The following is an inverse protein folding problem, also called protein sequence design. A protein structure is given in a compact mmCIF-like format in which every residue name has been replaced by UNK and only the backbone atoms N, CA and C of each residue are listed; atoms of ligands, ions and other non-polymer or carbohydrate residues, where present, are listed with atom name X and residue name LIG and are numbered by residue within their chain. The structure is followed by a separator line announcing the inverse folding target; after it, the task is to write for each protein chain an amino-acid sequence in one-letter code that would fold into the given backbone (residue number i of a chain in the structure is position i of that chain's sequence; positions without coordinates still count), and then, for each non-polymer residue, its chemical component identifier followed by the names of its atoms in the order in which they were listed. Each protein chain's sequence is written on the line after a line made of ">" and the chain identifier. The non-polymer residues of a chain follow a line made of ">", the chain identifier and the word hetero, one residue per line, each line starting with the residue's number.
data_IF_895748419122
#
_entry.id   IF_895748419122
#
_cell.length_a   1.000
_cell.length_b   1.000
_cell.length_c   1.000
_cell.angle_alpha   90.00
_cell.angle_beta   90.00
_cell.angle_gamma   90.00
#
_symmetry.space_group_name_H-M   'P 1'
#
loop_
_entity.id
_entity.type
_entity.pdbx_description
1 polymer ?
#
# COMPACT_ATOMS: atom_id res chain seq x y z
N UNK A 1 -1.42 -9.92 -30.48
CA UNK A 1 -1.36 -8.88 -29.93
C UNK A 1 0.35 -8.18 -30.00
N UNK A 2 0.04 -6.99 -30.59
CA UNK A 2 1.09 -6.52 -30.69
C UNK A 2 2.45 -6.53 -29.54
N UNK A 3 3.52 -6.74 -29.43
CA UNK A 3 4.18 -6.47 -28.25
C UNK A 3 4.23 -4.51 -28.20
N UNK A 4 3.98 -3.95 -27.38
CA UNK A 4 4.63 -2.74 -27.39
C UNK A 4 5.68 -2.27 -26.43
N UNK A 5 6.55 -1.39 -27.09
CA UNK A 5 7.70 -0.77 -26.44
C UNK A 5 8.86 -1.89 -26.54
N UNK A 6 10.09 -0.57 -27.49
CA UNK A 6 11.03 -0.74 -27.58
C UNK A 6 11.91 -1.10 -26.36
N UNK A 7 12.98 -1.87 -26.27
CA UNK A 7 13.40 -2.49 -25.18
C UNK A 7 14.55 -1.07 -24.76
N UNK A 8 14.78 -0.14 -25.40
CA UNK A 8 15.79 1.26 -24.83
C UNK A 8 14.78 2.30 -24.61
N UNK A 9 13.90 2.24 -24.56
CA UNK A 9 12.83 3.72 -23.61
C UNK A 9 12.91 3.21 -22.12
N UNK A 10 13.78 4.39 -21.74
CA UNK A 10 13.70 4.78 -20.41
C UNK A 10 12.84 4.62 -19.59
N UNK A 11 12.31 3.92 -18.65
CA UNK A 11 10.76 4.28 -18.19
C UNK A 11 11.30 5.27 -16.55
N UNK A 12 10.85 6.36 -16.41
CA UNK A 12 10.49 7.25 -15.40
C UNK A 12 9.96 7.12 -14.05
N UNK A 13 9.76 6.57 -12.85
CA UNK A 13 9.43 6.48 -12.17
C UNK A 13 9.50 7.69 -11.01
N UNK A 14 8.31 8.78 -10.71
CA UNK A 14 8.32 9.47 -9.87
C UNK A 14 7.48 9.25 -8.59
N UNK A 15 8.10 9.18 -7.78
CA UNK A 15 7.42 8.84 -6.10
C UNK A 15 7.27 10.06 -5.48
N UNK A 16 5.67 10.11 -5.05
CA UNK A 16 5.15 11.04 -4.42
C UNK A 16 4.81 10.99 -2.69
N UNK A 17 5.20 9.53 -2.80
CA UNK A 17 4.91 9.32 -1.47
C UNK A 17 6.48 9.56 -0.54
N UNK A 18 6.08 10.93 0.12
CA UNK A 18 6.86 11.23 1.27
C UNK A 18 6.68 10.31 2.59
N UNK A 19 7.27 10.43 3.67
CA UNK A 19 7.26 9.54 5.02
C UNK A 19 6.02 10.64 5.94
N UNK A 20 5.78 11.58 5.34
CA UNK A 20 4.81 12.21 6.16
C UNK A 20 3.51 12.19 5.90
N UNK A 21 2.95 12.02 4.06
CA UNK A 21 1.65 12.37 3.68
C UNK A 21 0.94 10.56 4.46
N UNK A 22 1.21 9.63 4.84
CA UNK A 22 0.55 8.46 4.90
C UNK A 22 0.06 8.33 6.57
N UNK A 23 -1.07 8.29 6.90
CA UNK A 23 -0.79 7.91 8.44
C UNK A 23 -0.68 6.65 8.59
N UNK A 24 0.62 6.82 9.46
CA UNK A 24 1.30 4.89 9.64
C UNK A 24 0.56 3.92 10.48
N UNK A 25 0.85 2.99 10.07
CA UNK A 25 0.12 1.43 10.41
C UNK A 25 0.04 1.58 12.58
N UNK A 26 1.34 2.45 12.83
CA UNK A 26 1.08 2.76 14.56
C UNK A 26 0.46 3.71 14.93
N UNK A 27 -0.37 4.51 14.08
CA UNK A 27 -1.28 5.56 14.62
C UNK A 27 -2.27 5.14 14.13
N UNK A 28 -2.84 4.06 12.93
CA UNK A 28 -4.03 3.44 12.66
C UNK A 28 -4.51 2.35 13.84
N UNK A 29 -3.36 1.49 14.36
CA UNK A 29 -3.28 0.49 15.38
C UNK A 29 -3.44 1.10 16.56
N UNK A 30 -2.72 2.51 17.41
CA UNK A 30 -3.52 3.15 18.57
C UNK A 30 -4.52 3.61 18.90
N UNK A 31 -5.03 4.60 17.59
CA UNK A 31 -6.41 5.00 17.34
C UNK A 31 -7.61 3.75 17.11
N UNK A 32 -7.37 2.72 16.20
CA UNK A 32 -8.43 1.79 16.09
C UNK A 32 -8.58 0.60 17.05
N UNK A 33 -7.70 0.23 17.75
CA UNK A 33 -7.44 -0.86 19.41
C UNK A 33 -7.96 -0.06 20.42
N UNK A 34 -7.56 1.35 20.57
CA UNK A 34 -8.49 1.97 21.79
C UNK A 34 -9.82 2.64 21.86
N UNK A 35 -9.96 2.49 21.06
CA UNK A 35 -11.96 2.31 20.69
C UNK A 35 -12.80 1.65 21.13
N UNK A 36 -13.48 1.89 21.76
CA UNK A 36 -15.11 0.94 22.10
C UNK A 36 -14.96 -0.12 21.38
N UNK A 37 -15.43 0.19 20.19
CA UNK A 37 -15.64 -0.94 18.77
C UNK A 37 -14.64 -0.91 18.19
N UNK A 38 -13.59 -2.06 18.03
CA UNK A 38 -12.23 -2.07 17.48
C UNK A 38 -12.41 -2.47 15.75
N UNK A 39 -11.62 -0.94 14.75
CA UNK A 39 -11.18 -1.25 13.59
C UNK A 39 -9.92 -1.23 13.04
N UNK A 40 -9.70 -1.57 12.93
CA UNK A 40 -8.70 -1.26 11.27
C UNK A 40 -8.94 -0.64 10.08
N UNK A 41 -8.18 -0.01 9.43
CA UNK A 41 -7.89 0.08 7.87
C UNK A 41 -7.20 -0.89 7.08
N UNK A 42 -8.64 -1.69 5.98
CA UNK A 42 -8.56 -2.56 5.30
C UNK A 42 -7.51 -2.61 4.67
N UNK A 43 -6.54 -1.59 4.32
CA UNK A 43 -5.64 -1.00 3.42
C UNK A 43 -4.23 -2.59 4.42
N UNK A 44 -4.21 -2.53 5.56
CA UNK A 44 -3.35 -3.52 6.01
C UNK A 44 -3.10 -4.19 5.94
N UNK A 45 -4.53 -5.02 5.48
CA UNK A 45 -4.55 -6.89 4.85
C UNK A 45 -3.39 -6.83 3.76
N UNK A 46 -3.16 -5.96 2.84
CA UNK A 46 -2.46 -6.65 1.87
C UNK A 46 -0.91 -6.33 1.89
N UNK A 47 -0.15 -6.87 2.80
CA UNK A 47 1.01 -7.54 3.39
C UNK A 47 1.21 -8.72 2.21
N UNK A 48 2.70 -8.94 2.06
CA UNK A 48 2.83 -10.17 1.49
C UNK A 48 2.13 -11.70 1.45
N UNK A 49 1.69 -11.76 2.60
CA UNK A 49 0.68 -12.97 2.60
C UNK A 49 -1.02 -12.70 2.16
N UNK A 50 -1.04 -11.67 2.73
CA UNK A 50 -2.67 -11.26 2.31
C UNK A 50 -2.51 -10.95 0.81
N UNK A 51 -1.64 -10.07 0.42
CA UNK A 51 -1.89 -10.19 -1.64
C UNK A 51 -1.68 -11.56 -2.15
N UNK A 52 -0.63 -12.60 -1.51
CA UNK A 52 -1.13 -14.06 -2.01
C UNK A 52 -1.97 -14.70 -1.68
N UNK A 53 -3.52 -14.61 -0.43
CA UNK A 53 -4.40 -15.07 -0.18
C UNK A 53 -5.55 -14.34 -1.23
N UNK A 54 -5.16 -12.87 -2.19
CA UNK A 54 -6.06 -12.27 -2.37
C UNK A 54 -6.00 -12.49 -4.12
N UNK A 55 -5.02 -13.33 -4.89
CA UNK A 55 -4.82 -13.77 -5.75
C UNK A 55 -5.67 -15.12 -6.23
#
# INVERSE_FOLDING_TARGET
>A
MKPVADADETIQIDSHLDGAHERSLAEDVLDGLTRPFKELPPKHFYDSRGAELFE
#
